data_IF_724895548274
#
_entry.id   IF_724895548274
#
_cell.length_a   1.000
_cell.length_b   1.000
_cell.length_c   1.000
_cell.angle_alpha   90.00
_cell.angle_beta   90.00
_cell.angle_gamma   90.00
#
_symmetry.space_group_name_H-M   'P 1'
#
loop_
_entity.id
_entity.type
_entity.pdbx_description
1 polymer ?
#
# COMPACT_ATOMS: atom_id res chain seq x y z
N UNK A 1 -14.99 -0.14 14.85
CA UNK A 1 -15.17 0.33 13.73
C UNK A 1 -13.72 0.24 12.63
N UNK A 2 -13.82 -0.87 12.06
CA UNK A 2 -12.52 -0.49 11.58
C UNK A 2 -12.66 0.45 10.16
N UNK A 3 -12.09 1.40 10.11
CA UNK A 3 -12.23 2.16 8.96
C UNK A 3 -11.36 1.93 7.68
N UNK A 4 -11.96 1.24 6.50
CA UNK A 4 -11.36 1.21 5.19
C UNK A 4 -11.66 2.26 3.94
N UNK A 5 -10.43 2.69 3.75
CA UNK A 5 -10.21 3.75 2.61
C UNK A 5 -10.68 3.43 1.42
N UNK A 6 -11.46 3.29 1.29
CA UNK A 6 -11.46 3.44 -0.65
C UNK A 6 -11.26 4.32 -1.40
N UNK A 7 -9.87 3.71 -2.27
CA UNK A 7 -8.95 4.63 -3.01
C UNK A 7 -10.10 4.44 -4.56
N UNK A 8 -11.14 5.20 -4.58
CA UNK A 8 -11.71 5.81 -5.92
C UNK A 8 -10.12 6.38 -6.68
N UNK A 9 -9.62 6.18 -6.96
CA UNK A 9 -8.05 6.86 -8.19
C UNK A 9 -8.51 6.99 -9.73
N UNK A 10 -8.24 7.97 -10.35
CA UNK A 10 -8.08 8.45 -11.54
C UNK A 10 -7.42 7.70 -12.29
N UNK A 11 -7.80 6.86 -13.70
CA UNK A 11 -6.87 6.70 -14.60
C UNK A 11 -5.39 6.96 -14.82
N UNK A 12 -5.07 8.26 -14.51
CA UNK A 12 -4.13 9.55 -15.24
C UNK A 12 -2.74 9.14 -14.75
N UNK A 13 -3.05 8.35 -13.27
CA UNK A 13 -1.45 8.44 -12.29
C UNK A 13 -0.35 7.15 -12.94
N UNK A 14 0.54 8.05 -13.11
CA UNK A 14 1.81 6.97 -13.80
C UNK A 14 1.99 5.85 -12.11
N UNK A 15 1.54 5.07 -12.30
CA UNK A 15 1.51 4.04 -11.01
C UNK A 15 3.07 3.19 -10.82
N UNK A 16 3.84 3.98 -11.04
CA UNK A 16 5.44 3.36 -10.71
C UNK A 16 5.48 4.33 -9.46
N UNK A 17 4.97 5.02 -8.85
CA UNK A 17 5.01 5.90 -7.74
C UNK A 17 4.25 5.34 -6.35
N UNK A 18 4.62 4.82 -5.64
CA UNK A 18 4.05 4.85 -4.13
C UNK A 18 3.11 6.07 -3.98
N UNK A 19 2.00 6.31 -3.96
CA UNK A 19 1.97 7.47 -3.07
C UNK A 19 2.20 7.43 -1.54
N UNK A 20 2.44 8.84 -1.44
CA UNK A 20 3.27 8.69 -0.11
C UNK A 20 2.28 8.85 1.19
N UNK A 21 0.71 8.85 1.06
CA UNK A 21 0.04 8.55 1.62
C UNK A 21 -0.35 7.58 2.00
N UNK A 22 0.07 6.51 1.28
CA UNK A 22 -0.38 4.61 1.61
C UNK A 22 0.66 4.70 2.89
N UNK A 23 2.23 5.12 3.13
CA UNK A 23 2.83 4.77 4.35
C UNK A 23 2.07 5.37 5.78
N UNK A 24 1.44 6.56 5.80
CA UNK A 24 0.40 6.92 6.50
C UNK A 24 -0.71 5.76 7.11
N UNK A 25 -1.11 5.50 5.83
CA UNK A 25 -2.89 4.81 6.06
C UNK A 25 -2.06 3.04 6.29
N UNK A 26 -0.63 2.52 5.56
CA UNK A 26 -0.43 0.87 6.87
C UNK A 26 0.28 1.34 7.55
N UNK A 27 0.81 2.36 7.96
CA UNK A 27 1.76 2.88 9.22
C UNK A 27 0.48 3.21 10.38
N UNK A 28 -0.55 3.29 9.88
CA UNK A 28 -1.81 3.26 11.18
C UNK A 28 -2.37 2.04 11.26
N UNK A 29 -2.21 0.97 10.25
CA UNK A 29 -2.88 -0.29 10.51
C UNK A 29 -4.26 -0.22 9.68
N UNK A 30 -4.83 1.05 8.17
CA UNK A 30 -5.64 1.00 7.75
C UNK A 30 -5.35 0.00 6.32
N UNK A 31 -6.47 -0.97 6.11
CA UNK A 31 -6.45 -1.97 5.05
C UNK A 31 -6.68 -0.64 3.78
N UNK A 32 -6.43 -1.39 2.64
CA UNK A 32 -6.42 -0.70 1.04
C UNK A 32 -7.35 -1.47 0.22
N UNK A 33 -8.56 -0.23 -0.39
CA UNK A 33 -8.93 -1.27 -1.45
C UNK A 33 -8.74 -0.76 -2.66
N UNK A 34 -8.31 -1.49 -3.19
CA UNK A 34 -7.58 -1.00 -4.46
C UNK A 34 -8.52 -1.48 -5.97
N UNK A 35 -8.51 -0.72 -6.85
CA UNK A 35 -8.99 -1.43 -7.93
C UNK A 35 -8.16 -2.46 -8.88
N UNK A 36 -8.89 -3.31 -9.74
CA UNK A 36 -8.28 -4.15 -10.32
C UNK A 36 -6.82 -3.34 -11.38
N UNK A 37 -7.32 -2.59 -12.01
CA UNK A 37 -6.70 -1.82 -13.21
C UNK A 37 -5.76 -0.86 -12.51
N UNK A 38 -5.70 -0.90 -11.03
CA UNK A 38 -5.18 0.52 -10.38
C UNK A 38 -3.52 -0.48 -10.22
N UNK A 39 -1.98 -0.62 -11.66
CA UNK A 39 -1.38 -0.72 -11.21
C UNK A 39 -0.88 -1.94 -10.74
N UNK A 40 0.08 -3.07 -11.69
CA UNK A 40 -0.04 -4.35 -11.43
C UNK A 40 0.70 -4.48 -10.49
N UNK A 41 1.57 -3.71 -9.83
CA UNK A 41 2.73 -3.72 -8.71
C UNK A 41 1.85 -3.75 -7.14
N UNK A 42 1.14 -2.61 -7.46
CA UNK A 42 0.37 -2.02 -6.20
C UNK A 42 -0.83 -3.65 -5.94
N UNK A 43 -1.14 -3.98 -6.70
CA UNK A 43 -2.58 -5.28 -6.81
C UNK A 43 -1.36 -6.40 -6.01
N UNK A 44 -0.49 -6.49 -6.79
CA UNK A 44 0.35 -7.70 -6.58
C UNK A 44 0.73 -7.37 -4.91
N UNK A 45 1.52 -6.28 -4.69
CA UNK A 45 1.45 -6.13 -3.24
C UNK A 45 0.94 -6.55 -2.22
N UNK A 46 -0.75 -5.72 -2.68
CA UNK A 46 -1.87 -5.91 -1.68
C UNK A 46 -2.40 -7.18 -1.36
N UNK A 47 -1.69 -8.06 -2.65
CA UNK A 47 -2.43 -9.87 -2.32
C UNK A 47 -1.48 -10.55 -1.48
N UNK A 48 -0.05 -10.17 -1.88
CA UNK A 48 0.85 -10.87 -0.83
C UNK A 48 0.95 -10.35 -0.06
N UNK A 49 1.00 -9.66 0.60
CA UNK A 49 1.04 -9.16 2.12
C UNK A 49 -0.01 -9.10 2.43
N UNK A 50 -1.70 -9.21 2.01
CA UNK A 50 -2.45 -9.11 2.60
C UNK A 50 -3.04 -8.13 3.85
N UNK A 51 -2.88 -6.79 3.09
CA UNK A 51 -2.94 -5.54 3.45
C UNK A 51 -4.05 -4.79 2.49
N UNK A 52 -5.30 -5.54 2.03
CA UNK A 52 -6.12 -4.99 1.60
C UNK A 52 -7.01 -5.97 0.62
N UNK A 53 -7.77 -5.64 0.12
CA UNK A 53 -8.78 -6.12 -0.84
C UNK A 53 -8.43 -5.83 -2.46
N UNK A 54 -8.16 -6.34 -3.13
CA UNK A 54 -8.61 -6.11 -5.54
C UNK A 54 -10.03 -6.04 -5.36
N UNK A 55 -10.66 -5.21 -6.48
CA UNK A 55 -12.18 -4.72 -6.40
C UNK A 55 -11.99 -4.95 -7.69
N UNK A 56 -13.13 -5.24 -8.63
CA UNK A 56 -14.06 -5.03 -9.86
C UNK A 56 -14.50 -3.64 -9.96
N UNK A 57 -13.82 -2.32 -10.74
CA UNK A 57 -14.81 -1.04 -10.83
C UNK A 57 -16.04 -1.48 -10.97
N UNK A 58 -16.37 -2.69 -12.33
CA UNK A 58 -17.54 -2.19 -12.32
C UNK A 58 -19.05 -3.48 -11.82
N UNK A 59 -17.91 -4.01 -10.44
CA UNK A 59 -18.95 -4.54 -10.26
C UNK A 59 -19.32 -4.07 -8.44
N UNK A 60 -20.12 -3.19 -8.17
CA UNK A 60 -20.59 -2.54 -6.46
C UNK A 60 -20.46 -3.86 -5.63
N UNK A 61 -21.24 -5.00 -6.25
CA UNK A 61 -21.12 -6.18 -5.08
C UNK A 61 -19.26 -6.38 -5.02
N UNK A 62 -18.61 -6.44 -5.64
CA UNK A 62 -16.69 -6.32 -5.21
C UNK A 62 -16.52 -5.40 -4.34
N UNK A 63 -16.99 -4.37 -4.12
CA UNK A 63 -16.95 -3.25 -2.72
C UNK A 63 -17.44 -3.84 -1.49
N UNK A 64 -18.58 -4.35 -1.84
CA UNK A 64 -19.80 -4.74 -0.48
C UNK A 64 -18.64 -5.71 0.33
N UNK A 65 -18.21 -6.79 -0.49
CA UNK A 65 -17.63 -7.93 -0.33
C UNK A 65 -16.22 -7.68 0.23
N UNK A 66 -15.27 -6.81 -0.53
CA UNK A 66 -14.26 -6.36 0.03
C UNK A 66 -14.25 -5.34 1.50
N UNK A 67 -15.11 -4.80 1.81
CA UNK A 67 -15.47 -4.15 2.94
C UNK A 67 -15.96 -5.19 3.93
N UNK A 68 -16.75 -6.07 3.79
CA UNK A 68 -17.23 -7.26 4.68
C UNK A 68 -16.15 -8.07 5.13
N UNK A 69 -14.93 -8.48 4.24
CA UNK A 69 -14.19 -9.13 4.26
C UNK A 69 -13.10 -8.65 5.09
N UNK A 70 -12.56 -7.10 5.11
CA UNK A 70 -12.13 -6.35 5.92
C UNK A 70 -12.44 -6.22 7.02
N UNK A 71 -13.71 -5.68 7.52
CA UNK A 71 -14.20 -5.66 8.76
C UNK A 71 -14.57 -6.66 9.67
N UNK A 72 -14.39 -7.90 9.21
CA UNK A 72 -14.73 -9.14 9.69
C UNK A 72 -13.29 -9.60 10.20
N UNK A 73 -12.14 -9.53 9.20
CA UNK A 73 -10.68 -10.39 9.38
C UNK A 73 -10.13 -9.01 10.40
N UNK A 74 -9.47 -9.23 11.53
CA UNK A 74 -8.85 -8.19 12.18
C UNK A 74 -7.08 -8.54 11.58
N UNK A 75 -6.92 -9.34 10.62
CA UNK A 75 -5.36 -9.93 10.70
C UNK A 75 -4.92 -8.47 9.84
N UNK A 76 -5.57 -8.03 8.76
CA UNK A 76 -5.33 -6.96 7.96
C UNK A 76 -4.86 -5.73 8.46
N UNK A 77 -5.05 -5.23 9.29
CA UNK A 77 -4.43 -4.30 10.37
C UNK A 77 -2.82 -4.50 10.48
N UNK A 78 -3.00 -5.67 11.30
CA UNK A 78 -1.38 -6.28 11.70
C UNK A 78 -0.54 -6.56 10.49
N UNK A 79 -0.87 -6.71 9.22
CA UNK A 79 -0.51 -6.80 7.77
C UNK A 79 0.04 -5.45 7.80
N UNK A 80 -0.71 -4.50 7.58
CA UNK A 80 -0.69 -3.18 7.37
C UNK A 80 0.85 -2.57 7.59
N UNK A 81 0.86 -2.73 9.63
CA UNK A 81 1.93 -2.26 10.50
C UNK A 81 2.91 -2.85 9.85
N UNK A 82 2.95 -4.26 9.49
CA UNK A 82 4.14 -5.05 9.77
C UNK A 82 4.73 -4.77 8.02
N UNK A 83 4.01 -4.50 6.79
CA UNK A 83 4.45 -3.74 5.83
C UNK A 83 5.02 -2.94 5.40
N UNK A 84 4.12 -1.43 6.19
CA UNK A 84 4.60 0.09 6.87
C UNK A 84 6.43 -0.65 7.23
N UNK A 85 6.54 -1.21 7.99
CA UNK A 85 7.89 -0.97 9.02
C UNK A 85 9.22 -1.64 7.89
N UNK A 86 8.22 -2.50 7.29
CA UNK A 86 9.18 -3.46 6.15
C UNK A 86 10.12 -2.59 5.11
N UNK A 87 8.84 -2.09 4.54
CA UNK A 87 9.38 -1.30 3.45
C UNK A 87 9.01 0.35 3.30
N UNK A 88 8.34 0.90 4.19
CA UNK A 88 8.66 2.05 4.32
C UNK A 88 9.50 2.71 5.76
N UNK A 89 10.43 1.57 5.91
CA UNK A 89 11.01 2.70 7.14
C UNK A 89 12.26 3.78 6.38
N UNK A 90 11.43 5.41 6.96
CA UNK A 90 12.79 6.34 6.76
C UNK A 90 14.08 5.97 7.43
N UNK A 91 13.90 5.36 8.37
CA UNK A 91 15.29 5.15 8.88
C UNK A 91 16.39 4.42 7.72
N UNK A 92 15.51 3.00 7.16
CA UNK A 92 16.34 2.10 6.24
C UNK A 92 16.60 3.18 4.35
N UNK A 93 15.22 3.96 4.44
CA UNK A 93 15.25 4.96 2.98
C UNK A 93 16.82 6.00 3.36
N UNK A 94 16.59 6.20 4.45
CA UNK A 94 18.01 7.42 5.03
C UNK A 94 19.33 6.90 4.59
N UNK A 95 19.41 5.29 5.51
CA UNK A 95 20.50 4.74 5.23
C UNK A 95 21.16 4.50 4.13
N UNK A 96 19.78 4.20 3.38
CA UNK A 96 20.11 3.96 1.36
C UNK A 96 20.89 4.96 0.63
N UNK A 97 20.59 6.44 1.05
CA UNK A 97 20.72 7.56 0.12
C UNK A 97 21.85 7.41 0.79
N UNK A 98 22.28 7.77 2.03
CA UNK A 98 23.82 7.86 2.89
C UNK A 98 24.84 7.41 2.40
N UNK A 99 24.82 6.21 2.15
CA UNK A 99 25.60 4.97 1.06
C UNK A 99 25.40 5.82 -0.41
N UNK A 100 24.20 5.83 -1.04
CA UNK A 100 24.65 6.72 -2.35
C UNK A 100 25.91 7.83 -2.11
N UNK A 101 25.35 8.74 -1.61
CA UNK A 101 25.99 10.00 -1.40
C UNK A 101 27.48 9.86 -1.14
N UNK A 102 27.79 8.75 -0.27
CA UNK A 102 29.16 7.83 -0.60
C UNK A 102 29.86 7.56 -1.53
N UNK A 103 29.00 6.65 -2.34
CA UNK A 103 29.87 6.10 -3.43
C UNK A 103 29.49 7.23 -4.72
N UNK A 104 29.17 8.61 -4.67
CA UNK A 104 29.27 9.47 -5.60
C UNK A 104 30.43 10.58 -4.93
N UNK A 105 30.50 10.61 -3.75
CA UNK A 105 31.41 11.79 -3.27
C UNK A 105 32.75 10.81 -3.04
N UNK A 106 32.59 9.70 -3.14
CA UNK A 106 34.02 9.39 -3.46
C UNK A 106 35.00 9.05 -4.38
N UNK A 107 33.95 8.95 -5.14
CA UNK A 107 34.88 8.60 -7.01
C UNK A 107 35.11 10.15 -7.69
N UNK A 108 35.25 11.31 -6.82
CA UNK A 108 36.07 12.46 -7.03
C UNK A 108 37.19 12.37 -6.09
#
# INVERSE_FOLDING_TARGET
>A
ADLALLLGLTPAADWSVWPVKFAEYLGSGIPLIAEQEVGTDLTREIDKWGIGCVVDRNSPASYENAINIITNQGVYASNCIKYARKRMDLNKTAKQYFRLYKQVLADD
#
